data_IF_966530377120
#
_entry.id   IF_966530377120
#
_cell.length_a   1.000
_cell.length_b   1.000
_cell.length_c   1.000
_cell.angle_alpha   90.00
_cell.angle_beta   90.00
_cell.angle_gamma   90.00
#
_symmetry.space_group_name_H-M   'P 1'
#
loop_
_entity.id
_entity.type
_entity.pdbx_description
1 polymer ?
#
# COMPACT_ATOMS: atom_id res chain seq x y z
N UNK A 1 10.05 -2.63 20.09
CA UNK A 1 9.24 -3.07 19.64
C UNK A 1 8.60 -1.67 18.14
N UNK A 2 9.37 -2.87 17.33
CA UNK A 2 9.38 -1.76 16.25
C UNK A 2 7.59 -2.06 15.75
N UNK A 3 7.23 -0.34 15.73
CA UNK A 3 5.88 -0.27 15.28
C UNK A 3 5.49 -0.86 13.62
N UNK A 4 5.02 -1.81 13.30
CA UNK A 4 4.84 -1.84 11.95
C UNK A 4 3.87 -0.70 11.18
N UNK A 5 4.19 0.33 10.65
CA UNK A 5 2.64 1.23 9.67
C UNK A 5 2.42 0.32 8.63
N UNK A 6 0.83 0.59 8.11
CA UNK A 6 0.03 0.45 7.08
C UNK A 6 -0.39 1.16 6.64
N UNK A 7 -0.39 1.39 5.41
CA UNK A 7 -1.79 2.24 4.47
C UNK A 7 -2.46 1.44 4.40
N UNK A 8 -4.29 2.02 4.03
CA UNK A 8 -5.41 1.27 3.32
C UNK A 8 -5.06 1.60 1.95
N UNK A 9 -4.96 0.45 1.20
CA UNK A 9 -5.10 0.56 -0.10
C UNK A 9 -6.60 0.21 -1.01
N UNK A 10 -7.21 0.41 -1.54
CA UNK A 10 -8.18 0.11 -2.86
C UNK A 10 -7.50 0.36 -4.54
N UNK A 11 -7.34 -0.43 -4.65
CA UNK A 11 -7.05 -0.74 -6.56
C UNK A 11 -7.28 -1.67 -7.39
N UNK A 12 -7.17 -1.85 -8.52
CA UNK A 12 -7.71 -2.86 -9.21
C UNK A 12 -7.30 -3.83 -9.46
N UNK A 13 -7.11 -4.91 -9.54
CA UNK A 13 -6.09 -6.13 -9.49
C UNK A 13 -6.92 -7.31 -10.54
N UNK A 14 -6.16 -7.61 -11.73
CA UNK A 14 -6.29 -8.83 -12.07
C UNK A 14 -6.28 -10.39 -11.73
N UNK A 15 -7.17 -11.26 -12.12
CA UNK A 15 -6.61 -12.61 -11.97
C UNK A 15 -4.98 -12.80 -11.96
N UNK A 16 -4.81 -13.81 -10.53
CA UNK A 16 -3.27 -13.49 -10.19
C UNK A 16 -2.22 -12.66 -10.11
N UNK A 17 -2.59 -11.47 -9.91
CA UNK A 17 -2.05 -10.32 -8.84
C UNK A 17 -1.54 -10.76 -7.72
N UNK A 18 -0.52 -10.63 -7.01
CA UNK A 18 -0.30 -10.89 -5.69
C UNK A 18 0.21 -9.35 -4.71
N UNK A 19 -0.44 -9.42 -3.47
CA UNK A 19 -0.36 -8.64 -2.99
C UNK A 19 0.25 -8.90 -1.31
N UNK A 20 1.19 -7.96 -1.17
CA UNK A 20 1.63 -8.41 0.74
C UNK A 20 0.70 -7.85 1.59
N UNK A 21 -0.08 -9.01 1.60
CA UNK A 21 -1.16 -8.84 2.97
C UNK A 21 -0.38 -9.67 4.24
N UNK A 22 -0.37 -8.44 5.57
CA UNK A 22 -0.41 -8.97 7.19
C UNK A 22 -0.79 -9.83 7.34
N UNK A 23 -0.25 -10.95 7.75
CA UNK A 23 -0.50 -12.08 8.68
C UNK A 23 -1.59 -11.93 9.79
N UNK A 24 -3.16 -12.31 9.14
CA UNK A 24 -4.12 -11.95 10.16
C UNK A 24 -5.18 -11.43 9.50
N UNK A 25 -4.60 -10.08 8.54
CA UNK A 25 -5.58 -9.11 7.71
C UNK A 25 -5.69 -10.07 6.50
N UNK A 26 -7.30 -9.51 6.67
CA UNK A 26 -8.24 -10.15 5.43
C UNK A 26 -8.83 -9.15 4.66
N UNK A 27 -7.83 -9.03 3.44
CA UNK A 27 -8.42 -8.14 2.37
C UNK A 27 -9.52 -8.27 2.06
N UNK A 28 -10.48 -7.15 1.39
CA UNK A 28 -11.76 -6.80 0.80
C UNK A 28 -11.84 -7.29 -0.38
N UNK A 29 -12.47 -8.03 -1.30
CA UNK A 29 -12.83 -8.31 -2.85
C UNK A 29 -14.04 -8.04 -2.90
N UNK A 30 -14.23 -7.16 -4.15
CA UNK A 30 -15.39 -6.36 -4.90
C UNK A 30 -15.06 -6.78 -6.21
N UNK A 31 -16.38 -7.33 -6.90
CA UNK A 31 -17.01 -6.74 -8.00
C UNK A 31 -16.43 -5.43 -8.72
N UNK A 32 -16.21 -5.07 -9.81
CA UNK A 32 -15.22 -4.09 -10.91
C UNK A 32 -16.21 -3.82 -11.66
N UNK A 33 -16.69 -2.60 -12.54
CA UNK A 33 -16.97 -2.20 -13.35
C UNK A 33 -16.62 -2.67 -14.80
N UNK A 34 -15.68 -2.62 -14.65
CA UNK A 34 -14.26 -2.99 -15.23
C UNK A 34 -14.54 -4.35 -15.95
N UNK A 35 -14.75 -5.16 -17.08
CA UNK A 35 -14.47 -6.41 -17.26
C UNK A 35 -12.82 -7.33 -17.11
N UNK A 36 -12.60 -8.04 -16.49
CA UNK A 36 -11.13 -8.60 -16.28
C UNK A 36 -10.57 -8.36 -14.96
N UNK A 37 -11.39 -7.50 -14.05
CA UNK A 37 -10.67 -6.84 -13.14
C UNK A 37 -11.86 -7.14 -11.68
N UNK A 38 -11.34 -7.12 -10.45
CA UNK A 38 -11.77 -7.02 -9.16
C UNK A 38 -11.18 -5.48 -8.54
N UNK A 39 -11.85 -4.95 -7.48
CA UNK A 39 -11.31 -4.13 -6.56
C UNK A 39 -10.81 -4.87 -5.42
N UNK A 40 -9.95 -4.91 -5.54
CA UNK A 40 -8.86 -5.39 -4.01
C UNK A 40 -9.24 -4.32 -2.55
N UNK A 41 -9.27 -4.26 -1.50
CA UNK A 41 -8.54 -3.38 -0.77
C UNK A 41 -8.07 -4.25 0.67
N UNK A 42 -6.57 -3.79 0.80
CA UNK A 42 -6.10 -4.58 1.82
C UNK A 42 -5.35 -3.14 2.82
N UNK A 43 -4.43 -3.68 3.63
CA UNK A 43 -3.43 -3.12 4.04
C UNK A 43 -2.24 -3.52 3.48
N UNK A 44 -1.58 -2.35 3.12
CA UNK A 44 -0.01 -2.72 2.70
C UNK A 44 0.77 -1.95 3.80
N UNK A 45 2.20 -2.99 3.95
CA UNK A 45 2.87 -2.75 4.99
C UNK A 45 3.96 -1.46 4.34
N UNK A 46 3.97 -0.45 5.10
CA UNK A 46 4.94 1.08 4.86
C UNK A 46 5.92 0.80 5.45
N UNK A 47 7.03 0.94 5.27
CA UNK A 47 8.70 1.71 5.63
C UNK A 47 8.24 3.09 6.14
N UNK A 48 8.69 3.64 7.36
CA UNK A 48 8.55 5.21 7.78
C UNK A 48 10.23 5.29 7.35
N UNK A 49 10.57 6.30 6.40
CA UNK A 49 11.79 6.86 6.31
C UNK A 49 11.48 8.02 7.23
N UNK A 50 12.57 8.23 8.22
CA UNK A 50 12.58 9.71 8.48
C UNK A 50 13.32 10.68 7.78
N UNK A 51 12.70 11.74 7.23
CA UNK A 51 13.32 12.69 6.65
C UNK A 51 13.94 13.34 7.70
N UNK A 52 15.23 12.94 7.71
CA UNK A 52 16.22 14.42 8.46
C UNK A 52 16.19 15.48 7.99
N UNK A 53 15.86 16.96 8.68
CA UNK A 53 15.78 17.97 8.56
C UNK A 53 17.34 18.55 7.96
N UNK A 54 18.34 17.71 6.74
CA UNK A 54 19.41 18.05 6.96
C UNK A 54 19.51 19.19 5.79
N UNK A 55 18.82 20.13 6.09
CA UNK A 55 18.70 21.14 5.22
C UNK A 55 20.32 22.14 4.48
N UNK A 56 20.28 21.30 3.56
CA UNK A 56 21.50 21.61 2.76
C UNK A 56 20.87 22.30 1.68
N UNK A 57 21.13 23.34 1.42
CA UNK A 57 20.04 24.47 0.38
C UNK A 57 20.37 24.31 -0.74
N UNK A 58 21.14 23.21 -1.35
CA UNK A 58 21.03 22.28 -2.58
C UNK A 58 19.65 21.47 -3.35
N UNK A 59 18.86 21.60 -2.74
CA UNK A 59 17.89 21.08 -2.91
C UNK A 59 16.49 21.76 -3.19
N UNK A 60 16.94 23.47 -2.55
CA UNK A 60 15.73 24.36 -3.16
C UNK A 60 15.75 24.96 -4.79
N UNK A 61 15.39 24.58 -5.71
CA UNK A 61 15.89 25.04 -7.08
C UNK A 61 14.14 25.49 -7.51
#
# INVERSE_FOLDING_TARGET
MTTVKYRLVSELARAGDQFDVPEGATPVVEPSARRGFVRVTYLKPVESIAIEDDARPEYVA
#
